data_IF_124087229783
#
_entry.id   IF_124087229783
#
_cell.length_a   1.000
_cell.length_b   1.000
_cell.length_c   1.000
_cell.angle_alpha   90.00
_cell.angle_beta   90.00
_cell.angle_gamma   90.00
#
_symmetry.space_group_name_H-M   'P 1'
#
loop_
_entity.id
_entity.type
_entity.pdbx_description
1 polymer ?
#
# COMPACT_ATOMS: atom_id res chain seq x y z
N UNK A 1 -25.41 6.00 7.92
CA UNK A 1 -24.62 7.12 7.12
C UNK A 1 -24.12 6.62 6.18
N UNK A 2 -24.64 6.91 4.83
CA UNK A 2 -23.69 6.54 3.36
C UNK A 2 -22.35 7.07 3.69
N UNK A 3 -21.54 6.48 3.75
CA UNK A 3 -19.93 7.40 3.52
C UNK A 3 -19.86 7.12 1.89
N UNK A 4 -20.19 8.31 1.47
CA UNK A 4 -19.46 8.88 0.40
C UNK A 4 -17.60 8.27 0.05
N UNK A 5 -17.44 7.83 -0.65
CA UNK A 5 -16.11 7.69 -0.76
C UNK A 5 -16.14 8.73 -1.76
N UNK A 6 -15.00 9.51 -1.72
CA UNK A 6 -14.86 10.80 -2.66
C UNK A 6 -13.60 9.89 -3.47
N UNK A 7 -13.88 10.34 -4.53
CA UNK A 7 -12.76 9.64 -5.50
C UNK A 7 -11.27 10.72 -5.42
N UNK A 8 -10.45 9.91 -5.24
CA UNK A 8 -8.61 10.28 -4.59
C UNK A 8 -7.87 10.58 -5.54
N UNK A 9 -7.60 11.17 -6.26
CA UNK A 9 -6.52 11.92 -7.42
C UNK A 9 -4.84 11.48 -7.03
N UNK A 10 -4.02 11.06 -7.71
CA UNK A 10 -2.65 11.27 -6.88
C UNK A 10 -2.06 12.18 -8.09
N UNK A 11 -1.42 13.27 -7.94
CA UNK A 11 -0.56 13.58 -8.73
C UNK A 11 1.00 13.06 -8.54
N UNK A 12 1.26 11.88 -9.51
CA UNK A 12 2.64 11.59 -9.27
C UNK A 12 3.81 12.79 -10.08
N UNK A 13 3.75 13.73 -10.76
CA UNK A 13 4.91 14.74 -10.73
C UNK A 13 4.97 15.61 -9.19
N UNK A 14 3.99 16.37 -8.70
CA UNK A 14 3.76 16.52 -7.28
C UNK A 14 4.05 15.76 -6.41
N UNK A 15 4.06 14.32 -6.31
CA UNK A 15 3.94 13.45 -5.08
C UNK A 15 3.33 13.88 -4.32
N UNK A 16 1.77 14.21 -4.80
CA UNK A 16 0.52 14.54 -4.07
C UNK A 16 -0.70 14.23 -4.21
N UNK A 17 -1.29 13.68 -3.18
CA UNK A 17 -2.92 13.41 -3.17
C UNK A 17 -3.88 14.81 -3.06
N UNK A 18 -5.37 14.44 -4.08
CA UNK A 18 -6.07 15.68 -3.71
C UNK A 18 -7.49 14.45 -3.96
N UNK A 19 -8.78 14.98 -3.12
CA UNK A 19 -10.09 14.43 -3.51
C UNK A 19 -10.85 16.32 -3.75
N UNK A 20 -11.98 15.97 -4.10
CA UNK A 20 -12.58 16.64 -4.78
C UNK A 20 -13.82 16.93 -3.70
N UNK A 21 -14.14 18.04 -2.85
CA UNK A 21 -15.26 17.69 -1.70
C UNK A 21 -16.52 18.26 -2.68
N UNK A 22 -17.48 18.34 -1.06
CA UNK A 22 -19.02 18.23 -1.82
C UNK A 22 -19.23 19.79 -2.80
N UNK A 23 -18.22 20.66 -3.12
CA UNK A 23 -18.18 22.14 -3.02
C UNK A 23 -17.76 21.83 -4.68
N UNK A 24 -16.65 21.02 -4.98
CA UNK A 24 -15.71 21.09 -6.03
C UNK A 24 -14.58 21.23 -6.16
N UNK A 25 -14.19 21.70 -4.55
CA UNK A 25 -12.75 21.72 -4.32
C UNK A 25 -11.76 21.19 -4.29
N UNK A 26 -10.87 21.29 -4.86
CA UNK A 26 -9.36 20.39 -4.42
C UNK A 26 -9.02 20.69 -3.30
N UNK A 27 -9.01 19.51 -2.77
CA UNK A 27 -8.89 19.27 -1.13
C UNK A 27 -7.02 18.41 -0.77
N UNK A 28 -6.07 19.09 -0.74
CA UNK A 28 -4.58 18.39 -0.74
C UNK A 28 -4.42 17.41 0.40
N UNK A 29 -4.17 16.20 0.24
CA UNK A 29 -3.88 14.99 1.26
C UNK A 29 -2.72 15.14 1.34
N UNK A 30 -1.92 14.66 2.84
CA UNK A 30 -0.51 14.03 2.80
C UNK A 30 -0.25 12.77 2.71
N UNK A 31 0.67 12.32 2.37
CA UNK A 31 1.20 10.66 2.32
C UNK A 31 1.03 10.01 3.94
N UNK A 32 0.75 8.83 4.42
CA UNK A 32 1.44 8.62 5.20
C UNK A 32 2.78 8.41 5.62
N UNK A 33 3.47 8.55 4.41
CA UNK A 33 4.77 7.75 4.54
C UNK A 33 5.56 9.10 4.84
N UNK A 34 5.55 9.95 4.81
CA UNK A 34 5.67 11.29 5.03
C UNK A 34 5.86 11.59 6.63
N UNK A 35 4.50 11.67 6.99
CA UNK A 35 3.62 12.00 8.49
C UNK A 35 4.60 10.62 9.06
N UNK A 36 4.77 9.59 9.07
CA UNK A 36 5.51 8.33 9.40
C UNK A 36 7.41 8.92 9.41
N UNK A 37 7.78 9.63 8.43
CA UNK A 37 9.10 9.34 8.37
C UNK A 37 9.28 10.45 9.62
N UNK A 38 8.36 11.85 9.42
CA UNK A 38 8.74 12.81 10.16
C UNK A 38 8.54 12.40 12.12
N UNK A 39 7.87 11.42 12.20
CA UNK A 39 7.13 10.76 13.70
C UNK A 39 8.85 9.92 13.73
N UNK A 40 9.57 9.19 13.14
CA UNK A 40 10.73 8.66 13.61
C UNK A 40 11.50 9.10 13.37
N UNK A 41 11.73 10.56 12.99
CA UNK A 41 13.25 11.31 12.47
C UNK A 41 13.80 11.16 11.72
N UNK A 42 13.35 10.44 10.36
CA UNK A 42 14.32 9.66 9.24
C UNK A 42 14.16 10.82 8.47
N UNK A 43 15.45 11.31 7.64
CA UNK A 43 15.67 11.77 6.31
C UNK A 43 16.37 11.02 5.75
N UNK A 44 15.67 11.13 4.48
CA UNK A 44 16.15 9.99 2.86
C UNK A 44 17.50 11.15 2.66
N UNK A 45 18.38 10.19 2.06
CA UNK A 45 19.26 10.85 1.61
C UNK A 45 19.24 11.15 -0.08
N UNK A 46 19.30 12.49 -0.96
CA UNK A 46 19.11 12.67 -2.13
C UNK A 46 20.64 12.25 -2.74
N UNK A 47 21.16 10.62 -2.94
CA UNK A 47 22.25 10.42 -3.77
C UNK A 47 21.54 9.17 -5.00
N UNK A 48 22.26 9.42 -6.00
CA UNK A 48 22.19 8.72 -7.27
C UNK A 48 21.97 7.11 -7.12
N UNK A 49 22.17 6.69 -6.12
CA UNK A 49 22.18 5.32 -5.59
C UNK A 49 20.83 5.13 -5.00
N UNK A 50 20.22 6.11 -4.25
CA UNK A 50 18.68 6.02 -4.35
C UNK A 50 17.78 6.36 -5.16
N UNK A 51 18.11 7.28 -6.03
CA UNK A 51 17.37 7.22 -6.99
C UNK A 51 17.54 6.26 -8.12
N UNK A 52 18.13 5.44 -8.62
CA UNK A 52 18.34 4.47 -8.90
C UNK A 52 17.40 3.08 -8.64
N UNK A 53 17.61 2.98 -6.73
CA UNK A 53 16.84 2.06 -6.04
C UNK A 53 15.20 2.19 -6.20
N UNK A 54 14.89 3.74 -5.97
CA UNK A 54 13.87 4.39 -6.04
C UNK A 54 13.27 3.78 -7.73
N UNK A 55 14.06 4.04 -9.02
CA UNK A 55 13.98 3.47 -10.37
C UNK A 55 13.06 1.74 -10.10
N UNK A 56 13.89 1.32 -9.72
CA UNK A 56 14.18 -0.15 -9.99
C UNK A 56 12.54 -0.51 -8.87
N UNK A 57 12.46 0.35 -7.96
CA UNK A 57 11.19 -0.11 -7.00
C UNK A 57 10.02 0.34 -8.00
N UNK A 58 9.60 2.00 -8.60
CA UNK A 58 8.62 1.86 -9.69
C UNK A 58 8.55 1.26 -10.76
N UNK A 59 9.67 0.32 -10.98
CA UNK A 59 9.13 -1.08 -12.68
C UNK A 59 8.89 -1.91 -11.85
N UNK A 60 9.08 -2.28 -10.54
CA UNK A 60 8.78 -3.67 -9.85
C UNK A 60 6.87 -3.13 -9.77
N UNK A 61 6.59 -2.15 -9.01
CA UNK A 61 5.35 -1.88 -8.81
C UNK A 61 4.39 -2.20 -9.77
N UNK A 62 5.04 -1.22 -11.03
CA UNK A 62 4.67 -0.85 -12.38
C UNK A 62 4.11 -2.31 -13.09
N UNK A 63 5.09 -3.15 -12.91
CA UNK A 63 5.26 -4.40 -13.77
C UNK A 63 3.74 -5.04 -13.08
N UNK A 64 4.19 -5.44 -11.26
CA UNK A 64 2.71 -5.99 -11.22
C UNK A 64 1.84 -5.32 -11.00
N UNK A 65 1.34 -4.18 -10.82
CA UNK A 65 0.08 -3.08 -11.20
C UNK A 65 -0.56 -3.52 -12.80
N UNK A 66 0.47 -3.91 -13.84
CA UNK A 66 0.28 -4.09 -14.89
C UNK A 66 -0.03 -5.49 -15.12
N UNK A 67 0.20 -6.73 -14.51
CA UNK A 67 -0.08 -7.79 -14.31
C UNK A 67 -1.63 -8.16 -13.72
N UNK A 68 -1.63 -7.66 -13.00
CA UNK A 68 -3.05 -8.10 -12.27
C UNK A 68 -4.41 -7.16 -12.62
N UNK A 69 -3.91 -5.78 -13.77
CA UNK A 69 -4.62 -4.91 -14.28
C UNK A 69 -5.46 -5.61 -15.44
N UNK A 70 -4.48 -6.38 -15.78
CA UNK A 70 -4.96 -6.55 -17.47
C UNK A 70 -5.38 -8.02 -17.53
N UNK A 71 -5.53 -9.13 -16.08
CA UNK A 71 -5.89 -10.22 -16.63
C UNK A 71 -7.02 -10.66 -15.73
N UNK A 72 -8.28 -10.98 -16.60
CA UNK A 72 -9.30 -11.57 -15.72
C UNK A 72 -8.71 -13.08 -14.77
N UNK A 73 -7.90 -13.77 -14.90
CA UNK A 73 -7.17 -14.60 -14.51
C UNK A 73 -6.23 -14.12 -13.46
N UNK A 74 -6.31 -14.27 -12.61
CA UNK A 74 -5.29 -13.57 -11.39
C UNK A 74 -4.03 -14.41 -11.33
N UNK A 75 -3.97 -15.64 -12.02
CA UNK A 75 -2.38 -16.15 -12.22
C UNK A 75 -2.94 -16.64 -13.78
N UNK A 76 -1.55 -15.85 -14.60
CA UNK A 76 -1.73 -16.49 -16.37
C UNK A 76 -0.19 -16.68 -16.41
N UNK A 77 -0.20 -16.78 -17.71
CA UNK A 77 1.75 -16.92 -17.91
C UNK A 77 2.24 -15.45 -18.53
N UNK A 78 1.37 -14.85 -18.51
CA UNK A 78 1.92 -13.10 -18.82
C UNK A 78 3.52 -13.20 -18.70
N UNK A 79 4.15 -12.22 -19.39
CA UNK A 79 5.65 -11.77 -18.86
C UNK A 79 5.88 -10.87 -18.45
N UNK A 80 6.81 -10.71 -17.04
CA UNK A 80 6.77 -9.93 -15.93
C UNK A 80 8.19 -9.61 -16.63
N UNK A 81 8.41 -8.14 -16.20
CA UNK A 81 9.93 -8.07 -17.08
C UNK A 81 10.99 -7.64 -16.11
N UNK A 82 10.32 -7.72 -14.63
CA UNK A 82 10.97 -7.30 -13.59
C UNK A 82 11.20 -8.81 -12.96
N UNK A 83 12.78 -9.15 -12.07
CA UNK A 83 12.79 -10.36 -11.15
C UNK A 83 11.92 -10.27 -9.82
N UNK A 84 11.72 -8.99 -9.95
CA UNK A 84 11.18 -8.76 -8.26
C UNK A 84 9.76 -8.85 -7.97
N UNK A 85 9.18 -8.94 -9.20
CA UNK A 85 7.31 -8.51 -9.61
C UNK A 85 7.49 -10.06 -9.89
N UNK A 86 8.28 -10.78 -10.59
CA UNK A 86 8.40 -12.52 -10.77
C UNK A 86 8.16 -13.41 -9.47
N UNK A 87 9.13 -12.52 -8.68
CA UNK A 87 9.24 -13.47 -7.51
C UNK A 87 8.03 -13.28 -6.40
N UNK A 88 7.17 -11.94 -6.48
CA UNK A 88 6.45 -11.67 -5.65
C UNK A 88 5.19 -12.16 -6.68
N UNK A 89 4.67 -12.21 -7.41
CA UNK A 89 3.69 -12.83 -7.97
C UNK A 89 3.58 -14.56 -7.43
N UNK A 90 4.91 -15.04 -7.79
CA UNK A 90 5.24 -16.78 -7.18
C UNK A 90 4.57 -16.58 -5.66
N UNK A 91 5.03 -15.84 -5.18
CA UNK A 91 4.80 -15.80 -3.49
C UNK A 91 3.41 -15.61 -3.29
N UNK A 92 2.39 -14.69 -4.10
CA UNK A 92 1.26 -14.61 -4.08
C UNK A 92 0.66 -15.63 -4.47
N UNK A 93 0.58 -16.55 -5.21
CA UNK A 93 0.48 -17.86 -5.98
C UNK A 93 0.83 -18.80 -4.59
N UNK A 94 1.39 -18.69 -4.07
CA UNK A 94 1.63 -19.84 -2.85
C UNK A 94 0.41 -19.64 -1.92
N UNK A 95 0.32 -18.10 -1.57
CA UNK A 95 -0.09 -17.66 -0.04
C UNK A 95 -1.59 -17.84 -0.50
N UNK A 96 -2.17 -18.30 -1.89
CA UNK A 96 -3.66 -17.92 -2.45
C UNK A 96 -3.76 -19.31 -2.19
N UNK A 97 -2.62 -20.66 -2.51
CA UNK A 97 -2.78 -22.12 -2.64
C UNK A 97 -3.33 -22.58 -1.27
N UNK A 98 -2.51 -21.74 -0.16
CA UNK A 98 -2.74 -22.33 0.98
C UNK A 98 -4.09 -21.73 1.68
N UNK A 99 -4.89 -20.75 1.42
CA UNK A 99 -6.20 -20.29 1.98
C UNK A 99 -7.23 -21.24 1.55
N UNK A 100 -7.95 -21.07 2.84
CA UNK A 100 -9.20 -22.15 2.35
C UNK A 100 -10.43 -21.23 1.91
N UNK A 101 -10.45 -20.11 1.92
CA UNK A 101 -11.26 -19.73 0.80
C UNK A 101 -10.53 -18.55 -0.46
N UNK A 102 -10.98 -19.08 -1.62
CA UNK A 102 -10.15 -18.71 -2.92
C UNK A 102 -10.24 -17.14 -2.60
N UNK A 103 -9.58 -16.18 -3.32
CA UNK A 103 -9.95 -15.09 -3.61
C UNK A 103 -10.60 -14.31 -4.32
N UNK A 104 -11.33 -13.69 -3.71
CA UNK A 104 -12.11 -12.52 -4.85
C UNK A 104 -11.74 -11.99 -5.49
N UNK A 105 -10.81 -11.19 -5.07
CA UNK A 105 -10.22 -9.80 -5.85
C UNK A 105 -8.24 -10.03 -5.54
N UNK A 106 -7.66 -9.87 -6.19
CA UNK A 106 -6.34 -9.05 -6.16
C UNK A 106 -6.11 -7.17 -6.75
N UNK A 107 -6.31 -6.52 -6.16
CA UNK A 107 -5.88 -5.20 -6.64
C UNK A 107 -4.64 -4.70 -6.03
N UNK A 108 -4.24 -3.38 -6.77
CA UNK A 108 -3.18 -3.10 -6.89
C UNK A 108 -3.04 -1.11 -6.70
N UNK A 109 -2.48 -0.84 -6.21
CA UNK A 109 -2.41 0.74 -5.92
C UNK A 109 -3.47 1.23 -5.35
N UNK A 110 -4.00 0.44 -4.75
CA UNK A 110 -5.73 0.89 -3.93
C UNK A 110 -5.30 2.16 -2.98
N UNK A 111 -6.13 3.02 -3.37
CA UNK A 111 -6.27 3.97 -2.77
C UNK A 111 -7.21 4.09 -1.48
N UNK A 112 -6.55 4.88 -0.36
CA UNK A 112 -6.83 5.02 0.80
C UNK A 112 -7.03 6.48 1.52
N UNK A 113 -7.71 6.78 2.13
CA UNK A 113 -7.90 8.57 2.62
C UNK A 113 -8.62 8.42 4.26
N UNK A 114 -8.68 9.14 5.22
CA UNK A 114 -9.62 9.80 5.94
C UNK A 114 -10.11 11.05 5.66
N UNK A 115 -9.97 11.31 4.18
CA UNK A 115 -10.60 12.74 3.85
C UNK A 115 -10.58 13.84 4.11
N UNK A 116 -9.45 13.93 6.01
CA UNK A 116 -9.20 15.14 6.60
C UNK A 116 -7.95 15.72 6.28
N UNK A 117 -7.06 15.10 6.05
CA UNK A 117 -5.48 15.43 5.68
C UNK A 117 -4.50 14.24 5.16
N UNK A 118 -4.98 12.91 5.16
CA UNK A 118 -3.99 11.90 4.70
C UNK A 118 -4.63 11.16 3.47
N UNK A 119 -3.87 11.02 2.90
CA UNK A 119 -4.43 9.86 1.98
C UNK A 119 -2.90 8.69 1.46
N UNK A 120 -2.96 7.67 0.95
CA UNK A 120 -1.48 7.10 0.16
C UNK A 120 -2.17 6.02 -0.28
N UNK A 121 -1.01 4.83 -0.78
CA UNK A 121 -1.80 3.88 -1.56
C UNK A 121 -1.27 2.56 -0.90
N UNK A 122 -2.07 1.39 -1.30
CA UNK A 122 -1.66 0.11 -0.90
C UNK A 122 -1.26 -0.32 -1.68
N UNK A 123 -0.14 -1.13 -1.88
CA UNK A 123 0.55 -1.86 -3.17
C UNK A 123 -0.12 -2.67 -3.43
N UNK A 124 -0.85 -3.73 -2.87
CA UNK A 124 -1.73 -4.94 -2.98
C UNK A 124 -2.25 -5.26 -1.74
N UNK A 125 -3.75 -5.44 -2.03
CA UNK A 125 -5.01 -6.02 -1.36
C UNK A 125 -5.40 -6.83 -2.05
N UNK A 126 -5.40 -7.77 -1.45
CA UNK A 126 -6.18 -9.00 -1.26
C UNK A 126 -7.12 -9.46 -0.77
N UNK A 127 -8.49 -9.74 -1.00
CA UNK A 127 -9.76 -10.21 -0.81
C UNK A 127 -10.11 -11.28 -0.81
N UNK A 128 -10.72 -12.15 0.26
CA UNK A 128 -11.38 -13.28 -0.03
C UNK A 128 -12.93 -13.27 0.23
N UNK A 129 -13.32 -14.01 0.10
CA UNK A 129 -14.86 -14.30 -0.70
C UNK A 129 -15.67 -14.31 0.73
N UNK A 130 -14.88 -15.04 1.53
CA UNK A 130 -15.46 -14.25 3.30
C UNK A 130 -15.04 -13.23 3.89
N UNK A 131 -14.78 -12.35 3.09
CA UNK A 131 -14.50 -10.61 3.10
C UNK A 131 -13.72 -10.00 4.09
N UNK A 132 -12.33 -11.56 4.05
CA UNK A 132 -11.30 -11.23 4.90
C UNK A 132 -10.32 -10.19 3.87
N UNK A 133 -9.47 -10.00 4.46
CA UNK A 133 -8.91 -8.66 3.63
C UNK A 133 -7.09 -9.22 4.00
N UNK A 134 -6.10 -9.39 3.02
CA UNK A 134 -5.09 -9.33 2.95
C UNK A 134 -4.03 -8.03 2.94
N UNK A 135 -3.27 -7.39 3.65
CA UNK A 135 -2.42 -5.94 2.63
C UNK A 135 -1.08 -6.78 2.90
N UNK A 136 -0.27 -6.16 1.52
CA UNK A 136 0.90 -6.14 0.93
C UNK A 136 1.62 -5.11 0.92
N UNK A 137 2.80 -4.88 1.38
CA UNK A 137 3.51 -3.80 1.01
C UNK A 137 4.77 -4.13 0.70
N UNK A 138 5.51 -3.54 -0.46
CA UNK A 138 6.51 -3.95 -1.31
C UNK A 138 7.79 -3.05 -1.03
N UNK A 139 8.56 -4.30 -1.12
CA UNK A 139 10.13 -3.23 -0.45
C UNK A 139 11.01 -3.88 -1.16
N UNK A 140 11.89 -3.07 -2.65
CA UNK A 140 12.76 -3.20 -3.32
C UNK A 140 14.36 -2.94 -3.05
N UNK A 141 14.21 -2.38 -1.54
CA UNK A 141 15.53 -2.24 -0.46
C UNK A 141 15.94 -3.84 -0.11
N UNK A 142 17.36 -3.91 0.13
CA UNK A 142 17.88 -5.00 0.86
C UNK A 142 17.78 -5.28 2.33
N UNK A 143 17.26 -4.40 2.52
CA UNK A 143 16.42 -4.07 4.67
C UNK A 143 15.67 -2.98 4.11
N UNK A 144 15.11 -3.12 5.30
CA UNK A 144 13.70 -1.98 5.50
C UNK A 144 13.49 -2.20 7.21
N UNK A 145 13.16 -1.14 7.37
CA UNK A 145 12.95 -0.70 8.86
C UNK A 145 11.22 -1.54 9.52
N UNK A 146 11.91 -2.63 10.22
CA UNK A 146 10.42 -3.32 10.65
C UNK A 146 9.09 -2.15 11.68
N UNK A 147 9.03 -1.20 12.00
CA UNK A 147 8.47 -0.51 13.19
C UNK A 147 7.94 0.31 12.01
N UNK A 148 8.57 0.79 11.43
CA UNK A 148 8.38 1.87 9.87
C UNK A 148 7.23 1.27 9.23
N UNK A 149 7.79 -0.12 8.83
CA UNK A 149 6.23 -0.60 8.01
C UNK A 149 5.47 -1.17 8.38
N UNK A 150 5.65 -1.37 9.70
CA UNK A 150 4.50 -1.70 10.95
C UNK A 150 3.17 -0.91 11.16
N UNK A 151 3.84 0.76 11.10
CA UNK A 151 3.09 1.67 11.29
C UNK A 151 2.38 2.21 10.05
N UNK A 152 2.88 1.86 8.95
CA UNK A 152 2.40 2.01 7.42
C UNK A 152 1.48 1.60 7.48
N UNK A 153 1.64 0.18 7.80
CA UNK A 153 0.51 -1.01 7.23
C UNK A 153 -0.89 -0.84 8.31
N UNK A 154 -0.34 -0.48 9.93
CA UNK A 154 -1.55 -0.55 10.46
C UNK A 154 -2.68 1.01 10.27
N UNK A 155 -1.63 1.88 9.72
CA UNK A 155 -2.53 3.29 8.89
C UNK A 155 -3.32 2.45 7.81
N UNK A 156 -2.80 1.81 7.26
CA UNK A 156 -3.27 1.21 5.88
C UNK A 156 -4.31 0.38 5.94
N UNK A 157 -4.45 -0.56 7.30
CA UNK A 157 -5.73 -1.33 7.92
C UNK A 157 -6.73 -0.54 8.23
N UNK A 158 -6.37 0.83 8.94
CA UNK A 158 -7.67 1.60 9.49
C UNK A 158 -8.62 2.34 8.16
N UNK A 159 -7.38 3.15 7.21
CA UNK A 159 -7.88 3.52 6.02
C UNK A 159 -8.91 2.52 5.40
N UNK A 160 -8.22 1.48 4.96
CA UNK A 160 -9.14 0.36 3.90
C UNK A 160 -10.48 -0.42 4.82
N UNK A 161 -10.54 -0.48 6.14
CA UNK A 161 -11.51 -0.81 7.09
C UNK A 161 -12.74 0.66 6.71
N UNK A 162 -11.93 1.59 7.27
CA UNK A 162 -12.83 2.55 7.20
C UNK A 162 -13.39 2.66 5.63
N UNK A 163 -12.59 2.57 4.37
CA UNK A 163 -13.12 3.08 2.99
C UNK A 163 -13.80 2.02 2.60
N UNK A 164 -13.36 0.90 2.52
CA UNK A 164 -14.01 -0.26 1.74
C UNK A 164 -14.51 -1.41 2.39
N UNK A 165 -14.90 -1.48 3.84
CA UNK A 165 -15.09 -2.37 4.49
C UNK A 165 -14.04 -3.79 4.43
N UNK A 166 -14.53 -4.37 4.92
CA UNK A 166 -13.88 -6.14 5.66
C UNK A 166 -13.01 -5.86 6.38
N UNK A 167 -12.59 -7.13 6.78
CA UNK A 167 -11.67 -7.28 7.74
C UNK A 167 -10.63 -7.53 7.60
N UNK A 168 -9.49 -6.42 7.92
CA UNK A 168 -8.03 -6.57 7.65
C UNK A 168 -7.13 -7.70 8.63
N UNK A 169 -7.25 -9.21 8.54
CA UNK A 169 -6.87 -10.52 9.21
C UNK A 169 -5.38 -10.53 8.70
N UNK A 170 -4.55 -10.01 8.01
CA UNK A 170 -3.13 -10.03 8.07
C UNK A 170 -2.28 -9.07 7.30
N UNK A 171 -1.28 -8.77 7.44
CA UNK A 171 -0.96 -7.76 6.98
C UNK A 171 0.51 -8.12 6.58
N UNK A 172 1.64 -7.75 5.48
CA UNK A 172 2.62 -8.62 4.96
C UNK A 172 3.51 -7.72 4.53
N UNK A 173 4.82 -7.58 4.52
CA UNK A 173 5.74 -6.64 3.82
C UNK A 173 6.76 -8.00 2.91
N UNK A 174 6.86 -7.59 1.38
CA UNK A 174 7.38 -8.53 0.91
C UNK A 174 8.87 -8.01 0.03
N UNK A 175 10.06 -8.32 0.33
CA UNK A 175 10.98 -8.36 0.09
C UNK A 175 11.71 -8.40 -1.34
N UNK A 176 11.80 -8.30 -1.61
CA UNK A 176 12.37 -8.44 -3.56
C UNK A 176 13.36 -9.06 -3.50
N UNK A 177 14.97 -8.11 -2.97
CA UNK A 177 16.17 -8.57 -2.52
C UNK A 177 16.30 -9.68 -2.07
N UNK A 178 15.89 -9.70 -0.47
CA UNK A 178 16.32 -11.14 0.16
C UNK A 178 14.94 -12.35 -0.15
N UNK A 179 14.02 -12.27 -0.94
CA UNK A 179 13.16 -12.73 -1.93
C UNK A 179 12.59 -13.45 -0.27
N UNK A 180 11.84 -12.77 0.55
CA UNK A 180 11.24 -13.08 1.97
C UNK A 180 9.93 -11.91 2.17
N UNK A 181 8.97 -12.76 2.42
CA UNK A 181 7.67 -12.58 2.72
C UNK A 181 7.85 -11.94 4.94
N UNK A 182 7.64 -11.05 4.88
CA UNK A 182 7.32 -10.82 6.75
C UNK A 182 5.79 -10.33 7.04
N UNK A 183 4.95 -11.32 8.24
CA UNK A 183 3.99 -10.67 8.27
C UNK A 183 4.68 -9.74 9.39
N UNK A 184 3.90 -8.56 9.56
CA UNK A 184 3.46 -7.61 10.10
C UNK A 184 2.65 -7.64 11.56
N UNK A 185 3.23 -7.25 12.66
CA UNK A 185 2.08 -7.15 14.03
C UNK A 185 1.57 -5.25 13.89
N UNK A 186 0.29 -5.55 13.95
CA UNK A 186 -0.62 -4.33 14.23
C UNK A 186 -0.47 -3.46 14.94
N UNK A 187 0.08 -2.39 15.25
CA UNK A 187 0.46 -1.35 15.95
C UNK A 187 -0.87 -0.65 17.00
N UNK A 188 -0.61 0.06 17.92
CA UNK A 188 -2.02 0.31 18.77
C UNK A 188 -2.46 1.35 17.66
N UNK A 189 -3.90 1.40 18.15
CA UNK A 189 -4.58 2.61 17.88
C UNK A 189 -4.30 4.24 17.96
N UNK A 190 -3.25 4.37 19.28
CA UNK A 190 -2.68 5.03 20.13
C UNK A 190 -1.64 5.87 18.71
N UNK A 191 -0.90 4.77 18.39
CA UNK A 191 -0.01 5.45 17.45
C UNK A 191 -0.47 5.77 16.21
N UNK A 192 -1.75 4.96 15.63
CA UNK A 192 -1.91 5.44 14.37
C UNK A 192 -2.73 6.94 14.31
N UNK A 193 -3.39 6.75 15.47
CA UNK A 193 -4.20 8.31 15.46
C UNK A 193 -3.18 9.24 15.48
N UNK A 194 -2.45 8.96 16.06
CA UNK A 194 -0.87 10.15 16.29
C UNK A 194 -0.52 10.63 14.77
N UNK A 195 -0.19 9.39 14.30
CA UNK A 195 0.41 9.28 12.82
C UNK A 195 -0.89 10.19 11.99
N UNK A 196 -1.83 9.85 12.01
CA UNK A 196 -3.22 10.69 10.96
C UNK A 196 -3.00 11.96 11.67
N UNK A 197 -3.12 12.53 12.79
CA UNK A 197 -3.55 13.71 13.52
C UNK A 197 -1.92 14.82 12.96
N UNK A 198 -1.34 13.90 12.45
CA UNK A 198 0.00 15.31 12.17
C UNK A 198 -0.04 15.47 10.76
N UNK A 199 -0.75 14.76 10.13
CA UNK A 199 -1.20 15.25 8.67
C UNK A 199 -2.98 16.25 8.56
N UNK A 200 -3.33 16.69 10.05
CA UNK A 200 -4.26 17.53 10.01
C UNK A 200 -4.40 18.92 10.26
N UNK A 201 -2.84 18.79 10.34
CA UNK A 201 -2.62 20.61 10.74
C UNK A 201 -2.51 21.20 9.70
N UNK A 202 -3.17 21.87 9.19
CA UNK A 202 -3.10 22.62 7.99
C UNK A 202 -3.64 24.11 8.38
#
# INVERSE_FOLDING_TARGET
MDKRIYKIEFDEEKHKYYYLDENNHHRELRGVTGAIGKLMGKNFPDTDIVKLATMYGHAVHKDIENYFNKNDYWFNDSELSTEGAKWIVDTLKDICSFMVEKPESIECEVMVSDFIGTASKIDIVLRSRDNKVYLFDIKTTSTFDRLYCSLQLSVYKRLYEENYGGTVVAMYVLGTKAKRSFRIIEQSSVKVDKILAMNKTI
#
